data_IF_768420885071
#
_entry.id   IF_768420885071
#
_cell.length_a   1.000
_cell.length_b   1.000
_cell.length_c   1.000
_cell.angle_alpha   90.00
_cell.angle_beta   90.00
_cell.angle_gamma   90.00
#
_symmetry.space_group_name_H-M   'P 1'
#
loop_
_entity.id
_entity.type
_entity.pdbx_description
1 polymer ?
#
# COMPACT_ATOMS: atom_id res chain seq x y z
N UNK A 1 96.70 -35.47 96.75
CA UNK A 1 95.30 -34.17 96.27
C UNK A 1 94.06 -35.24 95.69
N UNK A 2 92.77 -34.97 96.35
CA UNK A 2 91.65 -36.09 96.74
C UNK A 2 91.07 -36.29 95.38
N UNK A 3 91.01 -36.89 94.66
CA UNK A 3 90.11 -37.79 93.53
C UNK A 3 88.89 -36.49 93.76
N UNK A 4 88.24 -36.56 94.91
CA UNK A 4 87.19 -35.44 94.69
C UNK A 4 86.89 -34.19 93.80
N UNK A 5 87.74 -33.54 94.46
CA UNK A 5 88.13 -32.04 93.87
C UNK A 5 88.70 -32.19 92.38
N UNK A 6 89.60 -33.20 92.11
CA UNK A 6 89.50 -32.64 90.61
C UNK A 6 87.79 -32.89 89.91
N UNK A 7 87.23 -34.10 90.19
CA UNK A 7 86.11 -34.34 89.94
C UNK A 7 85.22 -33.21 90.08
N UNK A 8 85.05 -32.49 90.82
CA UNK A 8 84.78 -31.21 91.17
C UNK A 8 85.13 -30.29 90.08
N UNK A 9 86.15 -29.71 90.28
CA UNK A 9 86.64 -28.86 89.57
C UNK A 9 86.24 -28.83 87.51
N UNK A 10 86.29 -30.43 86.75
CA UNK A 10 85.84 -30.39 85.54
C UNK A 10 84.53 -30.13 85.99
N UNK A 11 83.80 -30.59 86.54
CA UNK A 11 81.80 -30.83 86.49
C UNK A 11 81.54 -28.73 86.69
N UNK A 12 82.29 -28.10 87.19
CA UNK A 12 82.16 -26.54 87.40
C UNK A 12 83.00 -26.27 86.01
N UNK A 13 83.91 -26.41 85.65
CA UNK A 13 84.17 -26.05 84.19
C UNK A 13 83.50 -26.79 83.37
N UNK A 14 82.95 -27.52 82.94
CA UNK A 14 81.81 -27.98 82.07
C UNK A 14 80.58 -27.78 82.26
N UNK A 15 80.15 -27.21 83.16
CA UNK A 15 78.62 -26.15 83.52
C UNK A 15 79.21 -24.86 83.22
N UNK A 16 80.39 -24.26 83.39
CA UNK A 16 80.50 -22.68 83.08
C UNK A 16 80.47 -22.71 81.46
N UNK A 17 81.43 -23.29 80.74
CA UNK A 17 81.37 -23.78 79.33
C UNK A 17 80.01 -24.02 78.70
N UNK A 18 78.96 -24.68 79.29
CA UNK A 18 78.03 -24.97 78.89
C UNK A 18 76.76 -23.79 78.93
N UNK A 19 76.95 -23.12 79.66
CA UNK A 19 76.58 -21.94 79.74
C UNK A 19 76.72 -21.00 79.14
N UNK A 20 78.38 -20.57 79.15
CA UNK A 20 78.89 -19.55 77.77
C UNK A 20 78.16 -19.82 76.71
N UNK A 21 77.90 -21.30 76.01
CA UNK A 21 77.17 -21.85 74.95
C UNK A 21 76.02 -21.54 74.72
N UNK A 22 75.06 -21.68 75.53
CA UNK A 22 73.95 -21.34 75.53
C UNK A 22 73.92 -19.87 75.56
N UNK A 23 74.73 -18.77 76.38
CA UNK A 23 74.46 -17.15 76.16
C UNK A 23 74.76 -17.15 74.98
N UNK A 24 75.80 -17.46 74.24
CA UNK A 24 76.07 -17.29 72.53
C UNK A 24 75.14 -17.59 71.61
N UNK A 25 74.58 -18.97 72.09
CA UNK A 25 73.35 -18.87 70.48
C UNK A 25 72.39 -18.24 71.54
N UNK A 26 71.88 -17.56 72.45
CA UNK A 26 70.96 -17.14 72.44
C UNK A 26 71.19 -15.51 72.01
N UNK A 27 72.20 -15.39 72.25
CA UNK A 27 73.09 -13.94 71.57
C UNK A 27 72.89 -13.82 70.08
N UNK A 28 73.32 -14.71 69.84
CA UNK A 28 73.14 -15.01 68.18
C UNK A 28 71.49 -14.57 67.32
N UNK A 29 70.43 -15.38 68.24
CA UNK A 29 69.27 -15.40 68.44
C UNK A 29 68.38 -14.29 68.21
N UNK A 30 69.00 -13.66 69.32
CA UNK A 30 68.84 -12.17 69.43
C UNK A 30 69.39 -11.13 68.33
N UNK A 31 70.17 -11.58 67.70
CA UNK A 31 71.01 -10.49 66.58
C UNK A 31 70.22 -10.66 65.42
N UNK A 32 69.81 -12.07 65.42
CA UNK A 32 68.95 -12.12 64.10
C UNK A 32 67.37 -11.83 64.23
N UNK A 33 66.86 -11.99 65.81
CA UNK A 33 65.58 -11.52 65.62
C UNK A 33 65.79 -9.76 65.53
N UNK A 34 66.32 -9.05 66.13
CA UNK A 34 66.58 -7.73 66.21
C UNK A 34 66.61 -7.23 64.49
N UNK A 35 67.60 -7.92 64.01
CA UNK A 35 67.75 -8.19 62.24
C UNK A 35 66.49 -7.91 61.66
N UNK A 36 65.84 -9.18 62.08
CA UNK A 36 64.41 -9.60 61.26
C UNK A 36 63.48 -8.42 61.98
N UNK A 37 63.46 -7.78 62.99
CA UNK A 37 62.42 -6.44 63.60
C UNK A 37 62.78 -5.25 62.21
N UNK A 38 64.10 -5.18 62.60
CA UNK A 38 64.83 -3.67 61.61
C UNK A 38 64.57 -4.00 60.17
N UNK A 39 64.24 -5.64 60.02
CA UNK A 39 64.00 -5.50 58.28
C UNK A 39 62.59 -5.40 57.94
N UNK A 40 61.93 -5.95 58.96
CA UNK A 40 60.02 -5.07 58.82
C UNK A 40 59.59 -4.62 58.95
N UNK A 41 60.04 -3.63 60.17
CA UNK A 41 60.37 -2.22 60.13
C UNK A 41 60.73 -1.16 59.21
N UNK A 42 61.50 -1.74 58.25
CA UNK A 42 61.99 -0.98 57.04
C UNK A 42 61.06 -0.90 55.73
N UNK A 43 60.42 -2.62 55.69
CA UNK A 43 59.14 -2.94 54.50
C UNK A 43 57.69 -2.21 55.01
N UNK A 44 57.43 -2.01 55.81
CA UNK A 44 56.02 -1.55 56.46
C UNK A 44 56.14 -0.49 55.96
N UNK A 45 56.75 0.71 56.08
CA UNK A 45 56.56 2.14 55.39
C UNK A 45 56.45 1.77 54.05
N UNK A 46 57.37 0.90 53.44
CA UNK A 46 57.75 1.14 51.78
C UNK A 46 56.53 0.57 51.19
N UNK A 47 55.81 -0.21 51.76
CA UNK A 47 54.74 -1.07 51.03
C UNK A 47 53.25 -0.16 51.32
N UNK A 48 53.06 0.42 52.59
CA UNK A 48 52.59 1.44 52.65
C UNK A 48 52.49 2.66 51.68
N UNK A 49 53.61 3.01 51.43
CA UNK A 49 53.93 4.23 50.55
C UNK A 49 53.60 3.65 49.22
N UNK A 50 54.16 2.35 48.83
CA UNK A 50 53.76 1.89 47.18
C UNK A 50 52.01 1.80 46.91
N UNK A 51 51.85 1.22 48.11
CA UNK A 51 50.43 1.10 47.45
C UNK A 51 49.64 2.58 47.91
N UNK A 52 49.77 3.70 48.20
CA UNK A 52 49.53 4.78 48.43
C UNK A 52 49.30 5.27 47.27
N UNK A 53 50.81 5.49 46.79
CA UNK A 53 51.31 6.20 45.37
C UNK A 53 50.51 5.07 44.30
N UNK A 54 50.25 3.71 44.31
CA UNK A 54 49.28 3.26 43.60
C UNK A 54 47.69 3.43 43.30
N UNK A 55 47.28 3.67 44.37
CA UNK A 55 45.99 4.35 44.46
C UNK A 55 45.53 5.65 44.23
N UNK A 56 46.83 6.69 44.23
CA UNK A 56 46.51 8.00 43.38
C UNK A 56 47.15 7.68 42.20
N UNK A 57 47.61 7.21 41.85
CA UNK A 57 47.83 6.53 40.50
C UNK A 57 46.37 6.25 39.87
N UNK A 58 45.64 5.33 40.28
CA UNK A 58 44.67 4.42 40.04
C UNK A 58 43.23 5.68 39.94
N UNK A 59 43.00 6.65 40.95
CA UNK A 59 42.25 7.64 41.51
C UNK A 59 42.50 8.63 40.21
N UNK A 60 43.81 9.23 39.69
CA UNK A 60 43.88 10.28 38.91
C UNK A 60 43.44 9.50 37.37
N UNK A 61 43.79 8.09 37.04
CA UNK A 61 42.77 7.63 35.75
C UNK A 61 41.72 7.47 35.92
N UNK A 62 41.06 7.00 37.00
CA UNK A 62 39.66 7.38 37.18
C UNK A 62 39.32 8.62 36.85
N UNK A 63 39.47 9.20 37.19
CA UNK A 63 39.15 10.65 36.82
C UNK A 63 39.60 11.50 35.70
N UNK A 64 40.87 10.63 35.07
CA UNK A 64 40.98 11.14 33.66
C UNK A 64 40.00 10.00 32.59
N UNK A 65 39.63 9.07 33.35
CA UNK A 65 38.28 8.22 32.32
C UNK A 65 37.45 9.14 32.23
N UNK A 66 36.87 9.40 33.28
CA UNK A 66 35.62 10.28 34.11
C UNK A 66 35.03 11.38 33.22
N UNK A 67 36.41 12.24 32.90
CA UNK A 67 36.15 13.41 32.29
C UNK A 67 35.99 12.86 30.69
N UNK A 68 36.86 11.73 30.54
CA UNK A 68 36.71 11.58 29.04
C UNK A 68 35.43 11.20 28.70
N UNK A 69 34.94 10.08 29.27
CA UNK A 69 32.92 9.60 29.51
C UNK A 69 32.63 10.73 29.42
N UNK A 70 32.05 11.86 29.83
CA UNK A 70 31.85 13.07 30.10
C UNK A 70 32.04 13.75 29.05
N UNK A 71 33.06 13.95 28.20
CA UNK A 71 32.90 14.96 27.06
C UNK A 71 32.35 13.75 26.25
N UNK A 72 32.93 12.65 25.87
CA UNK A 72 31.88 11.77 24.88
C UNK A 72 30.42 12.01 25.02
N UNK A 73 30.25 11.80 26.17
CA UNK A 73 27.95 11.83 26.32
C UNK A 73 28.01 13.50 25.70
N UNK A 74 28.66 14.34 26.08
CA UNK A 74 28.63 15.60 25.78
C UNK A 74 28.30 15.43 23.97
N UNK A 75 29.37 14.94 23.37
CA UNK A 75 29.43 14.68 22.04
C UNK A 75 28.63 14.04 21.63
N UNK A 76 28.24 13.10 22.23
CA UNK A 76 27.11 11.97 21.29
C UNK A 76 25.61 12.55 21.41
N UNK A 77 25.54 13.40 22.83
CA UNK A 77 24.26 13.95 23.27
C UNK A 77 23.95 15.50 21.70
N UNK A 78 25.20 15.79 21.34
CA UNK A 78 24.83 16.90 20.42
C UNK A 78 24.69 16.10 18.72
N UNK A 79 25.45 15.05 18.56
CA UNK A 79 25.31 14.51 17.86
C UNK A 79 24.06 13.47 17.54
N UNK A 80 23.04 13.16 17.99
CA UNK A 80 21.53 12.85 18.14
C UNK A 80 20.63 13.80 18.15
N UNK A 81 21.21 14.79 19.13
CA UNK A 81 20.59 16.22 18.61
C UNK A 81 20.37 16.50 17.06
N UNK A 82 21.99 16.73 16.56
CA UNK A 82 21.41 17.08 15.33
C UNK A 82 20.63 15.96 14.12
N UNK A 83 21.11 14.73 14.67
CA UNK A 83 20.58 13.37 13.77
C UNK A 83 18.79 13.56 13.82
N UNK A 84 18.34 14.32 15.07
CA UNK A 84 17.11 14.38 14.87
C UNK A 84 16.45 15.38 14.55
N UNK A 85 17.53 16.22 14.40
CA UNK A 85 16.55 17.76 13.43
C UNK A 85 16.67 17.61 12.11
N UNK A 86 18.08 16.96 11.85
CA UNK A 86 18.06 16.35 10.58
C UNK A 86 16.83 15.88 9.91
N UNK A 87 16.55 14.76 10.24
CA UNK A 87 15.38 13.73 10.50
C UNK A 87 14.24 14.63 10.49
N UNK A 88 14.02 15.33 11.35
CA UNK A 88 12.48 16.26 11.04
C UNK A 88 12.51 17.21 9.67
N UNK A 89 13.47 17.64 9.44
CA UNK A 89 13.68 18.56 8.69
C UNK A 89 13.33 17.56 6.69
N UNK A 90 14.00 16.47 7.50
CA UNK A 90 13.31 15.26 6.12
C UNK A 90 11.90 14.49 5.77
N UNK A 91 11.46 14.51 7.24
CA UNK A 91 9.96 14.13 7.17
C UNK A 91 8.92 15.47 6.93
N UNK A 92 9.60 16.85 7.30
CA UNK A 92 8.95 17.75 6.46
C UNK A 92 9.04 18.06 4.85
N UNK A 93 9.72 17.69 4.17
CA UNK A 93 10.38 17.56 3.17
C UNK A 93 9.50 16.57 2.18
N UNK A 94 9.43 15.14 2.92
CA UNK A 94 8.64 14.12 2.42
C UNK A 94 6.82 14.42 2.96
N UNK A 95 6.44 15.22 3.44
CA UNK A 95 4.93 15.73 3.52
C UNK A 95 5.22 16.25 2.03
N UNK A 96 6.02 17.57 1.79
CA UNK A 96 5.84 18.53 0.88
C UNK A 96 6.06 17.94 -0.45
N UNK A 97 6.62 17.02 -0.07
CA UNK A 97 6.67 16.42 -1.85
C UNK A 97 5.60 15.47 -2.05
N UNK A 98 5.34 15.07 -0.62
CA UNK A 98 3.53 13.98 -0.55
C UNK A 98 2.45 14.96 -1.37
N UNK A 99 2.39 16.28 -0.90
CA UNK A 99 1.47 17.08 -1.30
C UNK A 99 1.72 17.30 -2.91
N UNK A 100 2.73 17.64 -3.00
CA UNK A 100 3.09 18.32 -4.81
C UNK A 100 2.55 16.99 -5.54
N UNK A 101 2.68 16.01 -4.85
CA UNK A 101 2.86 14.70 -6.15
C UNK A 101 0.98 14.30 -6.07
N UNK A 102 0.73 14.31 -5.45
CA UNK A 102 -1.15 14.74 -4.97
C UNK A 102 -1.81 15.17 -5.61
N UNK A 103 -1.08 16.71 -5.71
CA UNK A 103 -1.57 17.99 -6.68
C UNK A 103 -1.13 17.94 -8.25
N UNK A 104 -0.10 16.76 -8.29
CA UNK A 104 0.14 16.53 -9.95
C UNK A 104 -0.53 15.39 -10.39
N UNK A 105 -0.74 14.12 -9.54
CA UNK A 105 -2.01 12.95 -10.02
C UNK A 105 -3.44 14.26 -10.49
N UNK A 106 -3.95 15.00 -9.46
CA UNK A 106 -4.97 15.29 -9.85
C UNK A 106 -5.24 16.61 -10.67
N UNK A 107 -4.05 17.16 -11.21
CA UNK A 107 -3.64 18.16 -12.29
C UNK A 107 -4.36 17.48 -13.94
N UNK A 108 -2.73 15.86 -13.66
CA UNK A 108 -2.87 15.01 -14.61
C UNK A 108 -4.58 14.32 -15.08
N UNK A 109 -5.39 14.22 -13.99
CA UNK A 109 -6.46 13.63 -13.77
C UNK A 109 -7.25 14.50 -14.62
N UNK A 110 -7.21 15.79 -14.73
CA UNK A 110 -8.05 16.63 -15.04
C UNK A 110 -7.48 16.81 -16.48
N UNK A 111 -6.19 16.75 -16.73
CA UNK A 111 -5.58 16.75 -18.61
C UNK A 111 -6.34 15.65 -19.47
N UNK A 112 -6.32 14.51 -18.27
CA UNK A 112 -6.75 13.29 -19.10
C UNK A 112 -7.96 13.34 -19.12
N UNK A 113 -9.16 13.86 -18.61
CA UNK A 113 -10.83 14.26 -18.77
C UNK A 113 -10.28 15.35 -19.77
N UNK A 114 -9.74 15.98 -20.15
CA UNK A 114 -9.80 17.70 -20.89
C UNK A 114 -9.33 16.51 -21.70
N UNK A 115 -8.44 15.83 -22.68
CA UNK A 115 -8.09 14.87 -23.71
C UNK A 115 -9.09 14.21 -23.93
N UNK A 116 -9.80 13.26 -23.18
CA UNK A 116 -11.34 13.00 -23.46
C UNK A 116 -12.23 13.41 -24.23
N UNK A 117 -12.42 14.71 -23.81
CA UNK A 117 -13.37 15.50 -24.25
C UNK A 117 -12.97 16.18 -25.84
N UNK A 118 -11.96 16.59 -25.36
CA UNK A 118 -11.74 16.77 -27.02
C UNK A 118 -11.27 15.55 -28.40
N UNK A 119 -11.14 14.42 -27.89
CA UNK A 119 -11.41 13.32 -28.29
C UNK A 119 -12.29 13.15 -28.60
N UNK A 120 -13.97 13.29 -28.12
CA UNK A 120 -15.01 13.29 -28.60
C UNK A 120 -15.70 14.15 -29.67
N UNK A 121 -14.94 15.02 -28.85
CA UNK A 121 -15.43 16.65 -30.11
C UNK A 121 -14.84 16.48 -31.52
N UNK A 122 -13.47 15.66 -31.34
CA UNK A 122 -13.14 15.79 -32.83
C UNK A 122 -14.21 14.59 -33.72
N UNK A 123 -14.28 13.28 -32.38
CA UNK A 123 -15.50 12.20 -33.58
C UNK A 123 -16.60 12.98 -33.86
N UNK A 124 -17.00 14.36 -33.07
CA UNK A 124 -18.24 14.53 -33.76
C UNK A 124 -17.79 15.76 -35.03
N UNK A 125 -16.83 16.22 -34.98
CA UNK A 125 -16.62 17.00 -36.38
C UNK A 125 -16.39 16.14 -37.51
N UNK A 126 -15.72 15.04 -36.90
CA UNK A 126 -15.36 14.07 -38.38
C UNK A 126 -17.50 13.38 -38.83
N UNK A 127 -18.31 13.54 -37.90
CA UNK A 127 -19.41 13.00 -38.22
C UNK A 127 -20.30 14.35 -38.98
N UNK A 128 -19.78 15.25 -38.54
CA UNK A 128 -20.07 16.50 -38.97
C UNK A 128 -19.97 16.82 -40.52
N UNK A 129 -18.93 16.09 -40.67
CA UNK A 129 -18.12 16.57 -42.07
C UNK A 129 -18.56 15.52 -43.14
N UNK A 130 -18.95 14.49 -42.76
CA UNK A 130 -19.75 13.54 -43.22
C UNK A 130 -20.81 13.66 -43.74
N UNK A 131 -21.57 14.60 -42.32
CA UNK A 131 -23.37 14.28 -42.81
C UNK A 131 -23.24 16.04 -44.08
N UNK A 132 -22.53 16.64 -43.81
CA UNK A 132 -22.17 17.58 -44.66
C UNK A 132 -22.06 17.49 -45.83
N UNK A 133 -20.74 16.79 -45.94
CA UNK A 133 -20.59 15.70 -47.41
C UNK A 133 -21.69 15.13 -48.41
N UNK A 134 -22.84 14.45 -47.47
CA UNK A 134 -24.10 13.61 -47.67
C UNK A 134 -24.75 14.72 -48.11
N UNK A 135 -24.85 15.85 -46.92
CA UNK A 135 -25.86 17.01 -47.81
C UNK A 135 -25.03 17.81 -48.99
N UNK A 136 -24.13 18.08 -49.36
CA UNK A 136 -23.83 19.11 -50.58
C UNK A 136 -23.59 17.80 -52.14
N UNK A 137 -23.83 16.36 -51.75
CA UNK A 137 -24.15 14.85 -52.58
C UNK A 137 -25.32 15.55 -53.08
N UNK A 138 -26.37 15.47 -52.16
CA UNK A 138 -27.94 15.69 -52.51
C UNK A 138 -28.00 16.87 -53.65
N UNK A 139 -27.34 17.59 -54.25
CA UNK A 139 -27.33 18.20 -55.05
C UNK A 139 -27.75 19.66 -54.45
N UNK A 140 -27.77 20.70 -55.81
CA UNK A 140 -28.11 21.98 -55.49
C UNK A 140 -29.97 22.31 -55.67
N UNK A 141 -30.73 22.79 -54.73
CA UNK A 141 -32.12 23.34 -54.70
C UNK A 141 -32.41 23.53 -56.22
N UNK A 142 -31.95 23.87 -56.93
CA UNK A 142 -32.61 23.96 -58.26
C UNK A 142 -32.31 22.15 -59.07
N UNK A 143 -31.43 21.54 -58.79
CA UNK A 143 -31.45 19.79 -59.18
C UNK A 143 -32.47 18.86 -58.34
N UNK A 144 -32.62 19.53 -57.20
CA UNK A 144 -33.47 18.85 -56.35
C UNK A 144 -35.03 19.65 -56.97
N UNK A 145 -35.05 20.61 -57.45
CA UNK A 145 -36.26 21.08 -58.04
C UNK A 145 -36.72 20.13 -59.41
N UNK A 146 -35.58 20.15 -60.27
CA UNK A 146 -35.33 20.26 -61.26
C UNK A 146 -36.16 18.29 -61.17
N UNK A 147 -35.10 17.72 -60.55
CA UNK A 147 -35.56 16.01 -60.05
C UNK A 147 -37.22 15.98 -59.85
N UNK A 148 -38.21 16.96 -58.90
CA UNK A 148 -38.65 17.33 -58.15
C UNK A 148 -40.01 17.34 -59.58
N UNK A 149 -39.82 17.83 -60.74
CA UNK A 149 -40.38 18.57 -61.45
C UNK A 149 -40.19 17.22 -62.73
N UNK A 150 -39.32 16.18 -62.65
CA UNK A 150 -39.42 15.43 -63.59
C UNK A 150 -40.27 14.21 -62.93
N UNK A 151 -39.76 14.01 -61.47
CA UNK A 151 -40.72 13.03 -61.17
C UNK A 151 -42.68 13.28 -61.30
N UNK A 152 -43.24 14.78 -61.10
CA UNK A 152 -44.54 15.54 -61.44
C UNK A 152 -45.02 15.22 -62.85
N UNK A 153 -43.41 14.80 -63.68
CA UNK A 153 -44.45 15.42 -65.06
C UNK A 153 -43.91 13.61 -65.79
N UNK A 154 -43.65 12.64 -65.02
CA UNK A 154 -44.00 11.48 -65.13
C UNK A 154 -45.44 10.99 -65.30
N UNK A 155 -46.10 11.34 -66.49
CA UNK A 155 -47.58 10.73 -66.06
C UNK A 155 -47.77 8.85 -65.96
N UNK A 156 -48.23 8.07 -65.22
CA UNK A 156 -49.19 7.11 -64.72
C UNK A 156 -48.38 5.76 -65.41
N UNK A 157 -46.86 5.11 -64.93
CA UNK A 157 -46.68 3.70 -65.32
C UNK A 157 -45.87 2.96 -63.96
N UNK A 158 -46.62 3.66 -62.41
CA UNK A 158 -46.83 3.11 -61.28
C UNK A 158 -47.89 2.69 -60.59
N UNK A 159 -48.53 2.00 -61.35
CA UNK A 159 -49.86 1.47 -60.49
C UNK A 159 -49.83 0.31 -60.05
N UNK A 160 -48.40 -0.39 -60.27
CA UNK A 160 -48.52 -1.69 -59.46
C UNK A 160 -47.41 -1.94 -59.17
N UNK A 161 -47.17 -1.75 -57.96
CA UNK A 161 -46.13 -1.91 -56.74
C UNK A 161 -45.58 -1.03 -55.60
N UNK A 162 -46.93 -0.07 -55.37
CA UNK A 162 -46.96 0.68 -54.38
C UNK A 162 -46.95 -0.60 -52.80
N UNK A 163 -45.95 -1.51 -52.53
CA UNK A 163 -45.57 -2.25 -51.42
C UNK A 163 -45.44 -0.79 -50.50
N UNK A 164 -46.28 0.05 -50.00
CA UNK A 164 -46.25 0.71 -48.88
C UNK A 164 -45.55 -0.31 -47.45
N UNK A 165 -44.15 0.35 -47.58
CA UNK A 165 -43.45 0.07 -46.61
C UNK A 165 -44.31 1.19 -45.26
N UNK A 166 -45.06 1.07 -44.90
CA UNK A 166 -45.79 1.13 -43.72
C UNK A 166 -44.82 0.81 -42.77
N UNK A 167 -44.27 1.25 -41.98
CA UNK A 167 -43.60 0.82 -40.85
C UNK A 167 -44.78 -0.15 -39.73
N UNK A 168 -45.01 -1.26 -40.43
CA UNK A 168 -46.18 -2.71 -40.35
C UNK A 168 -45.82 -2.13 -37.90
N UNK A 169 -46.84 -1.49 -37.75
CA UNK A 169 -46.92 -2.46 -36.38
C UNK A 169 -46.93 -3.48 -36.29
N UNK A 170 -46.24 -4.25 -35.60
CA UNK A 170 -46.06 -5.57 -35.45
C UNK A 170 -47.78 -5.93 -35.45
N UNK A 171 -47.80 -7.30 -35.69
CA UNK A 171 -48.95 -7.25 -35.94
C UNK A 171 -49.25 -8.33 -34.53
N UNK A 172 -50.14 -8.01 -34.09
CA UNK A 172 -51.33 -9.43 -32.81
C UNK A 172 -49.96 -10.85 -32.30
N UNK A 173 -49.70 -11.12 -31.87
CA UNK A 173 -49.13 -12.75 -31.70
C UNK A 173 -48.27 -12.98 -32.25
N UNK A 174 -47.26 -12.46 -32.64
CA UNK A 174 -46.01 -12.37 -33.81
C UNK A 174 -44.94 -12.71 -32.77
N UNK A 175 -43.80 -13.26 -33.00
CA UNK A 175 -42.64 -13.45 -31.98
C UNK A 175 -41.94 -12.37 -32.27
N UNK A 176 -41.59 -11.42 -31.50
CA UNK A 176 -40.93 -10.13 -31.91
C UNK A 176 -39.08 -10.79 -31.56
N UNK A 177 -38.90 -11.33 -30.42
CA UNK A 177 -37.51 -12.26 -30.42
C UNK A 177 -37.41 -12.53 -29.29
N UNK A 178 -36.33 -12.69 -28.50
CA UNK A 178 -35.79 -13.37 -27.54
C UNK A 178 -35.33 -12.37 -26.61
N UNK A 179 -35.10 -12.81 -25.07
CA UNK A 179 -34.32 -12.14 -24.28
C UNK A 179 -33.06 -12.95 -24.31
N UNK A 180 -32.02 -11.57 -24.39
CA UNK A 180 -30.94 -11.81 -24.47
C UNK A 180 -29.66 -11.90 -23.19
N UNK A 181 -29.99 -11.36 -22.45
CA UNK A 181 -29.52 -10.95 -20.68
C UNK A 181 -30.95 -10.34 -19.64
N UNK A 182 -30.63 -10.60 -18.81
CA UNK A 182 -31.46 -10.30 -17.89
C UNK A 182 -30.77 -10.24 -16.79
N UNK A 183 -30.73 -8.42 -15.92
CA UNK A 183 -29.99 -8.26 -14.76
C UNK A 183 -31.16 -8.10 -13.52
N UNK A 184 -31.46 -9.26 -12.80
CA UNK A 184 -32.14 -9.46 -11.85
C UNK A 184 -31.99 -8.31 -10.67
N UNK A 185 -31.00 -7.98 -10.44
CA UNK A 185 -30.74 -6.59 -9.26
C UNK A 185 -31.63 -5.46 -9.75
N UNK A 186 -31.23 -5.47 -11.09
CA UNK A 186 -31.64 -3.81 -11.70
C UNK A 186 -33.11 -3.53 -11.94
N UNK A 187 -33.49 -4.72 -12.21
CA UNK A 187 -35.23 -5.22 -12.80
C UNK A 187 -35.32 -5.06 -14.28
N UNK A 188 -34.31 -4.92 -14.78
CA UNK A 188 -34.23 -5.06 -16.61
C UNK A 188 -33.85 -6.09 -17.28
N UNK A 189 -34.21 -6.30 -18.67
CA UNK A 189 -34.10 -7.43 -19.40
C UNK A 189 -33.42 -6.31 -20.61
N UNK A 190 -32.74 -7.18 -21.76
CA UNK A 190 -32.71 -6.91 -23.19
C UNK A 190 -33.15 -7.87 -24.14
N UNK A 191 -33.53 -7.13 -24.73
CA UNK A 191 -34.21 -7.54 -25.91
C UNK A 191 -33.87 -7.44 -27.26
N UNK A 192 -33.54 -8.67 -28.06
CA UNK A 192 -33.15 -8.55 -29.55
C UNK A 192 -34.07 -8.07 -30.62
N UNK A 193 -34.80 -6.92 -30.05
CA UNK A 193 -35.47 -6.40 -30.98
C UNK A 193 -35.41 -4.94 -30.95
N UNK A 194 -35.83 -4.02 -31.48
CA UNK A 194 -35.72 -2.41 -31.45
C UNK A 194 -36.51 -1.33 -32.93
N UNK A 195 -35.98 -0.92 -33.15
CA UNK A 195 -36.73 0.58 -33.54
C UNK A 195 -36.98 0.26 -34.88
N UNK A 196 -36.10 -0.70 -35.29
CA UNK A 196 -35.93 -1.13 -37.02
C UNK A 196 -37.02 -2.33 -37.10
N UNK A 197 -37.80 -2.91 -36.11
CA UNK A 197 -39.06 -3.59 -35.93
C UNK A 197 -40.36 -2.82 -35.69
N UNK A 198 -40.26 -1.25 -35.21
CA UNK A 198 -40.88 -0.64 -35.23
C UNK A 198 -41.55 -0.31 -33.86
N UNK A 199 -40.66 -0.91 -33.02
CA UNK A 199 -40.60 -1.12 -31.23
C UNK A 199 -40.51 0.43 -31.17
N UNK A 200 -41.82 1.12 -30.46
CA UNK A 200 -41.63 2.14 -29.28
C UNK A 200 -41.65 1.87 -28.02
N UNK A 201 -41.06 3.39 -27.21
CA UNK A 201 -41.20 3.34 -26.21
C UNK A 201 -42.29 3.42 -25.12
N UNK A 202 -42.72 2.10 -24.09
CA UNK A 202 -44.12 1.92 -23.45
C UNK A 202 -44.60 0.96 -24.07
N UNK A 203 -43.95 0.15 -25.71
CA UNK A 203 -44.81 -0.91 -25.96
C UNK A 203 -44.76 -2.11 -24.68
N UNK A 204 -45.93 -2.41 -24.88
CA UNK A 204 -45.93 -3.89 -23.88
C UNK A 204 -45.67 -5.69 -24.58
N UNK A 205 -44.97 -6.32 -23.76
CA UNK A 205 -44.86 -7.58 -24.32
C UNK A 205 -45.07 -8.62 -23.88
N UNK A 206 -45.79 -9.79 -24.53
CA UNK A 206 -45.52 -10.99 -23.67
C UNK A 206 -44.50 -11.84 -23.60
N UNK A 207 -44.66 -12.69 -22.58
CA UNK A 207 -43.03 -13.57 -22.27
C UNK A 207 -43.45 -15.24 -22.01
N UNK A 208 -42.82 -15.63 -23.29
CA UNK A 208 -43.54 -17.54 -23.21
C UNK A 208 -42.16 -18.05 -23.14
N UNK A 209 -42.28 -19.23 -22.28
CA UNK A 209 -41.19 -20.25 -21.73
C UNK A 209 -41.63 -21.32 -22.40
N UNK A 210 -41.28 -22.26 -23.44
CA UNK A 210 -41.76 -23.48 -24.04
C UNK A 210 -43.24 -23.55 -24.24
N UNK A 211 -43.92 -22.07 -24.63
CA UNK A 211 -45.31 -21.89 -25.06
C UNK A 211 -45.99 -21.47 -24.04
N UNK A 212 -45.44 -21.36 -22.55
CA UNK A 212 -46.24 -21.51 -21.73
C UNK A 212 -45.79 -19.62 -21.37
N UNK A 213 -46.99 -18.74 -20.74
CA UNK A 213 -46.93 -17.60 -20.44
C UNK A 213 -46.24 -17.64 -19.29
N UNK A 214 -45.38 -16.27 -18.82
CA UNK A 214 -44.23 -16.18 -18.01
C UNK A 214 -44.62 -14.90 -17.74
N UNK A 215 -44.44 -14.14 -18.41
CA UNK A 215 -44.68 -12.36 -18.00
C UNK A 215 -45.15 -11.65 -18.71
N UNK A 216 -45.43 -10.34 -18.38
CA UNK A 216 -45.39 -8.94 -19.51
C UNK A 216 -43.92 -7.98 -18.93
N UNK A 217 -43.80 -7.05 -20.20
CA UNK A 217 -42.66 -6.51 -20.36
C UNK A 217 -42.85 -5.03 -21.05
N UNK A 218 -42.84 -4.20 -20.21
CA UNK A 218 -42.56 -2.65 -20.86
C UNK A 218 -41.06 -2.24 -21.06
N UNK A 219 -40.94 -1.70 -22.61
CA UNK A 219 -40.23 -1.25 -23.33
C UNK A 219 -40.27 0.25 -22.59
N UNK A 220 -38.52 0.29 -22.08
CA UNK A 220 -38.47 1.77 -21.35
C UNK A 220 -37.15 2.44 -21.71
N UNK A 221 -36.46 1.89 -23.02
CA UNK A 221 -35.46 2.26 -23.95
C UNK A 221 -35.60 1.44 -25.31
N UNK A 222 -35.20 2.38 -26.49
CA UNK A 222 -35.32 1.45 -27.66
C UNK A 222 -34.17 2.23 -28.58
N UNK A 223 -33.11 1.30 -28.46
CA UNK A 223 -32.21 1.26 -29.47
C UNK A 223 -32.52 0.32 -31.31
N UNK A 224 -31.90 1.06 -32.31
CA UNK A 224 -32.17 0.33 -33.65
C UNK A 224 -32.46 -1.54 -33.32
N UNK A 225 -31.06 -2.10 -33.25
CA UNK A 225 -31.11 -3.34 -33.18
C UNK A 225 -31.91 -4.40 -31.92
N UNK A 226 -31.68 -3.39 -30.88
CA UNK A 226 -31.87 -3.40 -29.12
C UNK A 226 -32.86 -3.33 -28.50
N UNK A 227 -33.66 -3.29 -27.58
CA UNK A 227 -34.25 -2.31 -26.62
C UNK A 227 -34.12 -3.10 -25.40
N UNK A 228 -34.12 -2.01 -24.04
CA UNK A 228 -34.35 -2.32 -23.01
C UNK A 228 -35.33 -2.36 -22.49
N UNK A 229 -36.03 -3.16 -21.59
CA UNK A 229 -37.74 -3.79 -21.15
C UNK A 229 -37.20 -4.17 -19.49
N UNK A 230 -38.79 -3.55 -18.88
CA UNK A 230 -38.70 -3.73 -17.75
C UNK A 230 -39.93 -4.73 -17.29
N UNK A 231 -39.70 -5.09 -16.13
CA UNK A 231 -40.66 -6.68 -16.44
C UNK A 231 -42.00 -5.75 -15.36
N UNK A 232 -43.27 -6.15 -15.89
CA UNK A 232 -44.27 -5.53 -14.94
C UNK A 232 -44.13 -6.72 -13.57
N UNK A 233 -44.44 -5.92 -12.82
CA UNK A 233 -43.64 -6.94 -11.44
C UNK A 233 -45.79 -8.02 -11.55
N UNK A 234 -46.41 -6.93 -11.49
CA UNK A 234 -48.13 -7.51 -11.31
C UNK A 234 -48.40 -8.81 -12.25
N UNK A 235 -47.74 -8.44 -13.53
CA UNK A 235 -48.11 -9.94 -14.39
C UNK A 235 -47.08 -10.47 -14.37
N UNK A 236 -45.77 -11.15 -13.85
CA UNK A 236 -44.63 -11.50 -13.95
C UNK A 236 -44.48 -12.56 -12.57
N UNK A 237 -45.03 -13.52 -12.46
CA UNK A 237 -45.04 -14.39 -11.03
C UNK A 237 -44.13 -15.41 -11.35
N UNK A 238 -43.31 -15.20 -12.30
CA UNK A 238 -42.18 -16.14 -12.70
C UNK A 238 -40.87 -15.24 -12.92
N UNK A 239 -39.77 -15.37 -12.55
CA UNK A 239 -38.25 -14.87 -13.36
C UNK A 239 -38.07 -15.22 -14.49
N UNK A 240 -37.74 -14.15 -15.35
CA UNK A 240 -37.39 -14.04 -16.69
C UNK A 240 -36.25 -14.57 -16.77
N UNK A 241 -35.91 -15.27 -18.22
CA UNK A 241 -34.46 -15.92 -18.25
C UNK A 241 -34.31 -15.53 -19.74
N UNK A 242 -32.42 -15.45 -19.66
CA UNK A 242 -32.19 -15.52 -21.19
C UNK A 242 -32.43 -16.72 -21.66
N UNK A 243 -33.36 -16.26 -23.13
CA UNK A 243 -33.82 -17.66 -23.95
C UNK A 243 -35.31 -17.58 -23.54
N UNK A 244 -36.02 -16.88 -23.34
CA UNK A 244 -37.18 -16.44 -23.11
C UNK A 244 -37.81 -15.84 -24.43
N UNK A 245 -38.87 -15.98 -25.35
CA UNK A 245 -39.12 -15.69 -26.17
C UNK A 245 -40.16 -14.15 -25.51
N UNK A 246 -40.55 -13.41 -26.56
CA UNK A 246 -41.44 -12.27 -26.49
C UNK A 246 -41.85 -12.32 -27.76
N UNK A 247 -43.28 -12.06 -27.39
CA UNK A 247 -44.97 -12.26 -28.38
C UNK A 247 -45.05 -10.71 -27.81
N UNK A 248 -45.88 -10.41 -29.12
CA UNK A 248 -46.49 -8.91 -29.43
C UNK A 248 -47.99 -9.48 -28.23
N UNK A 249 -48.13 -8.65 -27.46
CA UNK A 249 -49.48 -8.62 -26.52
C UNK A 249 -50.81 -8.42 -27.48
N UNK A 250 -51.91 -8.79 -27.73
CA UNK A 250 -53.00 -8.87 -28.86
C UNK A 250 -53.64 -7.60 -27.90
#
# INVERSE_FOLDING_TARGET
MNIAIRVALVITTLICAFCAYLINDYRGRLKTAELAVAAFEKKIPVQASQSSDDLVGSNKQLENELKNYKSQSVQLINQVNEAVQAEKTAREGIEQVSQRLKNKISELENLVSERDSLKEAVQELDQLEKDLAAYQALGTVAQLHDQINAIRTKPKEVSQNIGSKEKDKPRPGTEMGVILSVDSKLGFCVVNFGSAKGVVKGDEFHIHRAGNFVGKIKVDQVQPAVSLVVAIKKFTPKELRAGDKVIQGQ
#
